data_IF_554560987158
#
_entry.id   IF_554560987158
#
_cell.length_a   1.000
_cell.length_b   1.000
_cell.length_c   1.000
_cell.angle_alpha   90.00
_cell.angle_beta   90.00
_cell.angle_gamma   90.00
#
_symmetry.space_group_name_H-M   'P 1'
#
loop_
_entity.id
_entity.type
_entity.pdbx_description
1 polymer ?
#
# COMPACT_ATOMS: atom_id res chain seq x y z
N UNK A 1 44.00 -73.02 -22.54
CA UNK A 1 43.47 -71.95 -22.80
C UNK A 1 42.46 -71.06 -23.54
N UNK A 2 41.57 -71.05 -23.74
CA UNK A 2 40.75 -69.94 -24.33
C UNK A 2 39.16 -69.85 -23.31
N UNK A 3 39.42 -68.64 -22.87
CA UNK A 3 38.39 -68.46 -21.47
C UNK A 3 36.80 -67.95 -22.61
N UNK A 4 35.80 -68.25 -22.39
CA UNK A 4 34.99 -68.02 -22.87
C UNK A 4 34.22 -67.09 -22.18
N UNK A 5 33.48 -65.90 -22.38
CA UNK A 5 33.44 -64.29 -22.21
C UNK A 5 31.43 -64.56 -22.46
N UNK A 6 31.05 -65.13 -20.95
CA UNK A 6 29.50 -64.51 -20.71
C UNK A 6 29.57 -63.53 -20.34
N UNK A 7 28.52 -63.19 -21.35
CA UNK A 7 27.99 -61.48 -21.39
C UNK A 7 26.75 -61.47 -20.75
N UNK A 8 26.94 -60.94 -19.36
CA UNK A 8 25.67 -60.42 -17.91
C UNK A 8 24.80 -59.05 -19.22
N UNK A 9 23.75 -59.86 -19.48
CA UNK A 9 23.03 -58.74 -19.88
C UNK A 9 22.05 -58.25 -18.77
N UNK A 10 22.56 -56.73 -18.27
CA UNK A 10 21.78 -56.07 -16.95
C UNK A 10 20.22 -55.21 -17.36
N UNK A 11 19.45 -55.84 -17.03
CA UNK A 11 18.19 -55.40 -17.36
C UNK A 11 18.04 -54.48 -16.21
N UNK A 12 17.86 -53.15 -16.43
CA UNK A 12 17.95 -51.83 -15.78
C UNK A 12 16.19 -52.00 -15.79
N UNK A 13 15.55 -52.07 -14.54
CA UNK A 13 14.56 -51.30 -14.01
C UNK A 13 14.23 -50.49 -14.05
N UNK A 14 13.48 -49.66 -15.06
CA UNK A 14 13.38 -47.94 -14.73
C UNK A 14 12.01 -47.84 -13.24
N UNK A 15 12.87 -47.84 -12.08
CA UNK A 15 11.61 -47.47 -11.29
C UNK A 15 11.52 -45.60 -11.62
N UNK A 16 10.14 -45.93 -12.14
CA UNK A 16 9.89 -44.64 -11.90
C UNK A 16 9.66 -43.57 -10.72
N UNK A 17 10.45 -42.55 -10.35
CA UNK A 17 10.49 -41.84 -9.54
C UNK A 17 9.27 -41.15 -9.07
N UNK A 18 8.83 -41.10 -8.09
CA UNK A 18 6.99 -40.54 -8.20
C UNK A 18 7.29 -39.37 -7.91
N UNK A 19 6.41 -38.74 -9.00
CA UNK A 19 6.47 -37.24 -8.39
C UNK A 19 6.29 -36.77 -7.61
N UNK A 20 6.71 -35.76 -7.00
CA UNK A 20 6.67 -34.70 -5.54
C UNK A 20 5.32 -34.47 -5.37
N UNK A 21 4.34 -35.12 -4.83
CA UNK A 21 3.65 -34.84 -4.18
C UNK A 21 3.49 -33.28 -3.60
N UNK A 22 2.70 -32.37 -4.70
CA UNK A 22 2.66 -30.95 -3.58
C UNK A 22 2.04 -31.70 -2.38
N UNK A 23 2.77 -30.66 -1.22
CA UNK A 23 2.45 -30.62 0.20
C UNK A 23 0.92 -29.66 0.44
N UNK A 24 0.35 -29.83 -0.12
CA UNK A 24 -1.38 -29.32 -0.13
C UNK A 24 -1.62 -28.65 1.92
N UNK A 25 -1.45 -27.60 2.00
CA UNK A 25 -1.93 -27.34 3.36
C UNK A 25 -2.88 -27.69 3.45
N UNK A 26 -4.01 -28.20 5.00
CA UNK A 26 -5.39 -28.68 4.62
C UNK A 26 -5.69 -28.15 5.69
N UNK A 27 -5.12 -27.38 6.60
CA UNK A 27 -5.69 -26.27 7.75
C UNK A 27 -6.41 -25.29 7.41
N UNK A 28 -7.94 -24.93 7.71
CA UNK A 28 -8.35 -24.01 7.13
C UNK A 28 -7.88 -22.95 7.95
N UNK A 29 -7.74 -21.57 7.10
CA UNK A 29 -7.83 -20.16 7.47
C UNK A 29 -8.52 -20.21 8.98
N UNK A 30 -7.70 -19.64 9.97
CA UNK A 30 -8.59 -18.87 11.45
C UNK A 30 -8.12 -17.60 11.25
N UNK A 31 -9.50 -16.81 11.55
CA UNK A 31 -8.98 -15.32 11.65
C UNK A 31 -9.67 -14.52 12.48
N UNK A 32 -9.37 -13.34 13.05
CA UNK A 32 -10.70 -12.79 13.89
C UNK A 32 -11.96 -12.22 13.10
N UNK A 33 -12.68 -11.96 13.81
CA UNK A 33 -14.36 -11.47 13.04
C UNK A 33 -13.93 -10.02 12.70
N UNK A 34 -14.37 -9.60 11.49
CA UNK A 34 -13.98 -8.17 11.07
C UNK A 34 -14.86 -7.22 12.18
N UNK A 35 -14.15 -6.11 12.20
CA UNK A 35 -14.47 -5.16 13.37
C UNK A 35 -15.35 -4.26 11.79
N UNK A 36 -16.50 -3.92 12.69
CA UNK A 36 -17.92 -2.95 12.26
C UNK A 36 -16.85 -1.41 11.71
N UNK A 37 -17.56 -1.52 10.40
CA UNK A 37 -17.70 -0.10 9.21
C UNK A 37 -19.07 0.26 9.52
N UNK A 38 -19.07 1.29 9.92
CA UNK A 38 -20.09 2.78 9.52
C UNK A 38 -21.62 2.09 10.52
N UNK A 39 -22.21 1.93 10.21
CA UNK A 39 -23.60 2.14 10.96
C UNK A 39 -24.53 1.12 10.52
N UNK A 40 -24.82 0.02 10.79
CA UNK A 40 -25.88 -1.76 10.70
C UNK A 40 -27.37 -0.90 9.79
N UNK A 41 -27.29 -1.16 8.64
CA UNK A 41 -28.69 -1.34 7.92
C UNK A 41 -29.75 -2.53 8.89
N UNK A 42 -30.83 -2.11 9.36
CA UNK A 42 -31.55 -2.59 10.16
C UNK A 42 -33.22 -2.89 9.15
N UNK A 43 -33.92 -4.01 9.54
CA UNK A 43 -35.22 -4.17 8.82
C UNK A 43 -35.81 -5.24 9.39
N UNK A 44 -37.09 -5.62 10.34
CA UNK A 44 -38.01 -6.21 10.72
C UNK A 44 -38.53 -6.91 10.15
N UNK A 45 -38.12 -8.36 9.65
CA UNK A 45 -38.50 -9.51 8.86
C UNK A 45 -39.49 -10.43 9.92
N UNK A 46 -40.69 -10.46 9.58
CA UNK A 46 -41.69 -11.64 10.38
C UNK A 46 -41.85 -13.22 9.18
N UNK A 47 -42.97 -13.82 9.60
CA UNK A 47 -43.57 -15.31 9.20
C UNK A 47 -44.10 -14.49 7.39
N UNK A 48 -44.04 -13.35 7.04
CA UNK A 48 -44.21 -13.44 5.73
C UNK A 48 -43.15 -12.72 4.62
N UNK A 49 -41.78 -13.45 5.68
CA UNK A 49 -41.14 -13.50 4.35
C UNK A 49 -40.40 -12.02 4.60
N UNK A 50 -39.19 -11.58 3.98
CA UNK A 50 -38.55 -9.81 3.23
C UNK A 50 -37.92 -10.20 2.60
N UNK A 51 -36.90 -8.76 2.14
CA UNK A 51 -35.59 -8.67 2.40
C UNK A 51 -35.22 -7.60 2.61
N UNK A 52 -33.98 -7.36 3.35
CA UNK A 52 -32.84 -6.57 3.36
C UNK A 52 -31.98 -5.94 2.92
N UNK A 53 -31.61 -5.47 2.01
CA UNK A 53 -30.71 -5.00 1.35
C UNK A 53 -29.23 -4.00 1.75
N UNK A 54 -28.20 -3.77 1.74
CA UNK A 54 -27.32 -2.41 1.74
C UNK A 54 -27.48 -1.65 1.15
N UNK A 55 -27.62 -0.42 1.56
CA UNK A 55 -27.33 0.89 1.16
C UNK A 55 -26.70 1.12 -0.40
N UNK A 56 -25.39 0.12 -0.49
CA UNK A 56 -24.69 0.39 -1.98
C UNK A 56 -24.96 -1.44 -2.96
N UNK A 57 -25.98 -1.66 -2.49
CA UNK A 57 -26.58 -2.58 -2.73
C UNK A 57 -25.78 -3.59 -3.33
N UNK A 58 -24.23 -3.86 -2.29
CA UNK A 58 -23.65 -4.97 -2.44
C UNK A 58 -24.18 -6.19 -2.27
N UNK A 59 -24.27 -6.10 -0.61
CA UNK A 59 -24.91 -7.76 -0.15
C UNK A 59 -26.90 -7.27 -0.44
N UNK A 60 -27.61 -8.37 -0.18
CA UNK A 60 -29.09 -8.57 0.25
C UNK A 60 -29.26 -9.70 0.99
N UNK A 61 -30.28 -10.06 2.10
CA UNK A 61 -30.67 -10.86 2.45
C UNK A 61 -32.38 -11.52 2.21
N UNK A 62 -32.70 -11.96 1.96
CA UNK A 62 -33.70 -12.80 1.33
C UNK A 62 -34.17 -13.57 2.25
N UNK A 63 -35.46 -13.78 3.04
CA UNK A 63 -35.67 -14.56 4.01
C UNK A 63 -37.67 -14.91 3.64
N UNK A 64 -37.66 -16.45 3.14
CA UNK A 64 -38.50 -16.73 2.37
C UNK A 64 -39.45 -16.64 4.11
N UNK A 65 -41.20 -16.50 3.07
CA UNK A 65 -42.34 -16.86 4.17
C UNK A 65 -42.29 -17.65 4.37
N UNK A 66 -42.38 -18.39 6.07
CA UNK A 66 -42.15 -19.42 7.36
C UNK A 66 -40.92 -19.75 7.28
N UNK A 67 -39.70 -18.94 7.45
CA UNK A 67 -38.40 -19.33 7.58
C UNK A 67 -38.28 -18.42 8.87
N UNK A 68 -39.23 -17.93 9.21
CA UNK A 68 -39.16 -17.17 10.70
C UNK A 68 -40.34 -16.98 11.22
N UNK A 69 -40.49 -17.58 12.95
CA UNK A 69 -41.98 -17.93 13.60
C UNK A 69 -42.74 -16.27 13.55
N UNK A 70 -41.21 -15.67 14.05
CA UNK A 70 -41.88 -14.16 14.60
C UNK A 70 -40.85 -13.44 14.10
N UNK A 71 -41.38 -11.98 14.56
CA UNK A 71 -40.92 -10.47 13.78
C UNK A 71 -39.39 -10.66 14.30
N UNK A 72 -38.53 -10.61 13.17
CA UNK A 72 -37.07 -10.56 13.71
C UNK A 72 -36.75 -9.03 12.94
N UNK A 73 -35.24 -8.26 13.91
CA UNK A 73 -34.66 -7.63 13.23
C UNK A 73 -33.58 -7.92 12.69
N UNK A 74 -33.81 -7.89 11.62
CA UNK A 74 -32.47 -8.43 10.95
C UNK A 74 -31.65 -6.74 10.94
N UNK A 75 -30.03 -7.29 10.76
CA UNK A 75 -29.05 -6.35 10.19
C UNK A 75 -28.56 -6.69 9.10
N UNK A 76 -27.52 -5.77 8.38
CA UNK A 76 -26.48 -5.48 7.23
C UNK A 76 -25.71 -4.69 7.84
N UNK A 77 -24.76 -5.75 8.46
CA UNK A 77 -23.06 -4.39 8.62
C UNK A 77 -22.11 -4.51 7.93
N UNK A 78 -21.36 -3.78 6.97
CA UNK A 78 -20.07 -3.88 6.69
C UNK A 78 -19.16 -4.18 7.35
N UNK A 79 -18.22 -4.82 7.38
CA UNK A 79 -17.36 -5.23 8.18
C UNK A 79 -15.56 -5.18 7.37
N UNK A 80 -14.48 -4.90 8.61
CA UNK A 80 -13.47 -4.99 7.95
C UNK A 80 -13.06 -6.36 7.05
N UNK A 81 -13.32 -6.84 5.90
CA UNK A 81 -12.54 -8.33 5.42
C UNK A 81 -11.25 -8.90 5.54
N UNK A 82 -11.53 -9.98 6.75
CA UNK A 82 -10.69 -10.77 6.79
C UNK A 82 -10.11 -12.46 6.32
N UNK A 83 -11.20 -12.69 5.88
CA UNK A 83 -11.19 -13.79 4.97
C UNK A 83 -9.77 -13.70 3.80
N UNK A 84 -9.45 -15.27 3.52
CA UNK A 84 -8.58 -15.24 2.63
C UNK A 84 -9.22 -14.65 0.96
N UNK A 85 -8.55 -13.83 0.61
CA UNK A 85 -8.91 -13.26 -0.46
C UNK A 85 -10.07 -13.05 -0.58
N UNK A 86 -10.72 -12.31 0.05
CA UNK A 86 -12.19 -11.34 0.82
C UNK A 86 -11.96 -9.99 0.14
N UNK A 87 -12.77 -9.26 -0.66
CA UNK A 87 -13.19 -8.08 -1.58
C UNK A 87 -13.76 -7.23 -1.03
N UNK A 88 -15.02 -7.62 0.19
CA UNK A 88 -15.88 -7.25 0.45
C UNK A 88 -16.85 -7.98 1.68
N UNK A 89 -16.80 -7.95 3.03
CA UNK A 89 -17.42 -8.64 4.11
C UNK A 89 -18.49 -7.62 5.02
N UNK A 90 -19.46 -8.82 4.76
CA UNK A 90 -20.59 -8.00 6.44
C UNK A 90 -20.82 -9.03 6.91
N UNK A 91 -21.24 -8.80 8.43
CA UNK A 91 -22.03 -9.27 9.60
C UNK A 91 -23.12 -9.54 9.13
N UNK A 92 -24.17 -10.37 8.79
CA UNK A 92 -25.47 -10.29 8.98
C UNK A 92 -25.81 -11.18 10.26
N UNK A 93 -27.01 -10.25 11.16
CA UNK A 93 -27.41 -10.49 11.74
C UNK A 93 -29.12 -10.57 12.40
N UNK A 94 -29.57 -11.30 13.14
CA UNK A 94 -29.08 -11.76 14.25
C UNK A 94 -28.13 -13.24 14.40
N UNK A 95 -26.86 -13.33 14.94
CA UNK A 95 -26.29 -14.39 14.70
C UNK A 95 -27.13 -15.39 15.81
N UNK A 96 -26.88 -17.11 15.20
CA UNK A 96 -28.03 -17.64 15.99
C UNK A 96 -28.98 -17.72 15.31
N UNK A 97 -29.80 -17.17 14.50
CA UNK A 97 -30.79 -17.12 13.77
C UNK A 97 -30.90 -18.77 13.23
N UNK A 98 -31.89 -19.08 13.29
CA UNK A 98 -32.10 -20.88 12.46
C UNK A 98 -33.10 -20.34 11.34
N UNK A 99 -33.24 -20.91 10.28
CA UNK A 99 -34.31 -20.78 9.75
C UNK A 99 -35.40 -22.14 9.17
N UNK A 100 -36.12 -22.19 8.92
CA UNK A 100 -37.24 -23.06 8.87
C UNK A 100 -37.07 -23.80 7.62
N UNK A 101 -36.68 -22.79 6.78
CA UNK A 101 -36.47 -22.92 5.32
C UNK A 101 -35.26 -21.91 4.92
N UNK A 102 -33.95 -22.21 4.20
CA UNK A 102 -33.22 -21.71 3.57
C UNK A 102 -33.46 -20.01 3.18
N UNK A 103 -32.71 -19.05 4.11
CA UNK A 103 -32.64 -17.91 3.36
C UNK A 103 -31.72 -18.01 2.51
N UNK A 104 -31.80 -16.76 1.63
CA UNK A 104 -30.69 -16.52 0.61
C UNK A 104 -29.81 -15.13 0.78
N UNK A 105 -28.85 -15.25 0.93
CA UNK A 105 -27.70 -14.43 0.47
C UNK A 105 -27.25 -14.16 -0.75
N UNK A 106 -27.65 -12.91 -1.68
CA UNK A 106 -26.76 -12.22 -2.45
C UNK A 106 -25.94 -11.53 -2.57
N UNK A 107 -24.70 -11.84 -2.95
CA UNK A 107 -23.96 -10.79 -3.63
C UNK A 107 -23.80 -10.10 -4.81
N UNK A 108 -23.61 -8.91 -4.77
CA UNK A 108 -23.43 -8.17 -6.34
C UNK A 108 -22.26 -7.36 -6.29
N UNK A 109 -21.23 -7.83 -7.13
CA UNK A 109 -20.30 -7.39 -7.72
C UNK A 109 -20.06 -5.58 -8.14
N UNK A 110 -19.06 -4.96 -8.08
CA UNK A 110 -19.43 -3.66 -8.58
C UNK A 110 -18.28 -3.63 -9.78
N UNK A 111 -18.31 -2.83 -10.52
CA UNK A 111 -17.94 -3.19 -12.35
C UNK A 111 -16.30 -3.23 -12.01
N UNK A 112 -16.04 -2.12 -10.65
CA UNK A 112 -14.64 -1.64 -10.35
C UNK A 112 -14.21 -3.66 -9.69
N UNK A 113 -15.03 -3.83 -9.32
CA UNK A 113 -14.63 -5.50 -8.89
C UNK A 113 -14.71 -6.71 -9.73
N UNK A 114 -14.84 -6.90 -10.62
CA UNK A 114 -14.09 -7.24 -11.98
C UNK A 114 -13.36 -6.94 -12.98
N UNK A 115 -12.74 -5.94 -12.41
CA UNK A 115 -11.76 -5.43 -13.18
C UNK A 115 -10.73 -6.76 -13.35
N UNK A 116 -10.82 -7.36 -14.74
CA UNK A 116 -9.44 -8.31 -14.99
C UNK A 116 -9.94 -9.68 -14.20
N UNK A 117 -11.38 -9.61 -14.06
CA UNK A 117 -11.84 -11.34 -13.34
C UNK A 117 -13.20 -11.23 -13.85
N UNK A 118 -14.08 -12.07 -13.61
CA UNK A 118 -14.91 -12.18 -14.49
C UNK A 118 -16.32 -13.19 -13.02
N UNK A 119 -17.17 -12.86 -12.95
CA UNK A 119 -17.83 -13.30 -11.68
C UNK A 119 -18.11 -14.87 -11.46
N UNK A 120 -17.56 -15.64 -12.24
CA UNK A 120 -17.47 -16.95 -12.44
C UNK A 120 -16.17 -17.31 -11.40
N UNK A 121 -15.13 -16.31 -11.15
CA UNK A 121 -13.97 -16.52 -10.83
C UNK A 121 -14.06 -15.99 -8.73
N UNK A 122 -15.19 -16.04 -9.05
CA UNK A 122 -16.05 -15.14 -7.84
C UNK A 122 -16.40 -16.00 -7.02
N UNK A 123 -16.31 -16.34 -5.53
CA UNK A 123 -17.30 -17.27 -4.40
C UNK A 123 -18.12 -16.13 -3.57
N UNK A 124 -18.58 -17.09 -2.89
CA UNK A 124 -19.45 -16.83 -1.54
C UNK A 124 -18.77 -17.23 -0.62
N UNK A 125 -18.80 -16.80 1.10
CA UNK A 125 -18.12 -17.10 1.68
C UNK A 125 -18.71 -16.99 3.16
N UNK A 126 -18.87 -17.80 4.59
CA UNK A 126 -19.35 -17.23 5.59
C UNK A 126 -18.09 -17.85 6.57
N UNK A 127 -17.69 -17.00 7.94
CA UNK A 127 -16.67 -17.60 8.56
C UNK A 127 -17.89 -18.09 9.89
N UNK A 128 -17.56 -19.70 10.43
CA UNK A 128 -17.79 -20.08 10.97
C UNK A 128 -17.62 -20.18 12.42
N UNK A 129 -18.35 -20.78 13.35
CA UNK A 129 -18.22 -20.65 14.75
C UNK A 129 -16.53 -21.16 16.01
N UNK A 130 -15.75 -21.83 14.51
CA UNK A 130 -14.57 -22.14 14.95
C UNK A 130 -13.32 -21.07 14.28
N UNK A 131 -14.31 -19.42 13.71
CA UNK A 131 -13.59 -18.86 13.09
C UNK A 131 -12.99 -19.40 11.86
N UNK A 132 -12.95 -20.28 11.13
CA UNK A 132 -12.87 -20.54 9.80
C UNK A 132 -13.67 -20.25 8.89
N UNK A 133 -12.95 -20.12 7.56
CA UNK A 133 -13.57 -19.49 5.74
C UNK A 133 -14.35 -20.52 5.58
N UNK A 134 -15.36 -20.89 5.01
CA UNK A 134 -16.26 -21.41 4.06
C UNK A 134 -16.84 -21.09 3.01
N UNK A 135 -16.09 -21.56 1.61
CA UNK A 135 -16.62 -20.95 0.68
C UNK A 135 -17.30 -22.00 -0.26
N UNK A 136 -18.48 -21.48 -0.54
CA UNK A 136 -19.48 -22.04 -1.91
C UNK A 136 -18.69 -21.96 -2.97
N UNK A 137 -19.02 -23.59 -3.21
CA UNK A 137 -18.37 -23.78 -4.99
C UNK A 137 -19.30 -23.65 -5.43
N UNK A 138 -20.79 -24.07 -5.54
CA UNK A 138 -21.95 -24.28 -6.36
C UNK A 138 -22.52 -23.44 -6.07
N UNK A 139 -22.47 -21.71 -5.43
CA UNK A 139 -23.24 -20.23 -5.71
C UNK A 139 -23.90 -19.94 -7.47
N UNK A 140 -24.97 -20.10 -7.38
CA UNK A 140 -25.73 -19.28 -8.47
C UNK A 140 -25.36 -18.04 -9.15
N UNK A 141 -24.98 -18.25 -10.62
CA UNK A 141 -24.62 -16.36 -10.95
C UNK A 141 -25.38 -15.76 -11.75
N UNK A 142 -25.82 -14.99 -11.70
CA UNK A 142 -27.20 -14.13 -12.15
C UNK A 142 -26.23 -12.94 -12.66
N UNK A 143 -25.75 -12.36 -14.34
CA UNK A 143 -25.21 -11.16 -14.08
C UNK A 143 -24.11 -10.90 -13.29
N UNK A 144 -23.91 -10.05 -12.11
CA UNK A 144 -22.93 -9.63 -11.62
C UNK A 144 -23.34 -10.12 -10.28
N UNK A 145 -23.78 -11.00 -10.21
CA UNK A 145 -24.57 -11.37 -8.46
C UNK A 145 -24.15 -13.15 -8.44
N UNK A 146 -23.99 -13.05 -7.27
CA UNK A 146 -23.55 -14.54 -6.49
C UNK A 146 -24.70 -14.60 -5.71
N UNK A 147 -25.67 -16.04 -5.72
CA UNK A 147 -26.81 -16.08 -4.77
C UNK A 147 -26.42 -17.94 -4.33
N UNK A 148 -26.42 -17.23 -2.52
CA UNK A 148 -26.02 -18.58 -2.12
C UNK A 148 -27.72 -19.01 -1.08
N UNK A 149 -28.19 -20.48 -0.43
CA UNK A 149 -28.79 -20.42 0.21
C UNK A 149 -28.16 -20.59 2.02
N UNK A 150 -28.53 -20.20 3.05
CA UNK A 150 -28.10 -20.73 4.00
C UNK A 150 -29.23 -20.66 5.32
N UNK A 151 -28.78 -21.61 6.03
CA UNK A 151 -29.88 -21.55 7.30
C UNK A 151 -29.39 -20.97 8.25
N UNK A 152 -28.00 -19.98 8.48
CA UNK A 152 -27.51 -19.46 9.87
C UNK A 152 -27.11 -18.18 8.81
N UNK A 153 -27.01 -17.68 10.23
CA UNK A 153 -26.03 -15.94 10.30
C UNK A 153 -25.06 -15.76 10.69
N UNK A 154 -24.12 -15.46 10.79
CA UNK A 154 -22.99 -14.88 10.55
C UNK A 154 -21.97 -13.61 9.95
N UNK A 155 -20.64 -13.67 9.62
CA UNK A 155 -19.98 -12.85 8.91
C UNK A 155 -19.41 -13.36 7.50
N UNK A 156 -20.01 -12.65 6.74
CA UNK A 156 -20.05 -13.54 4.95
C UNK A 156 -19.45 -12.68 4.22
N UNK A 157 -18.75 -12.69 3.08
CA UNK A 157 -17.98 -12.09 2.25
C UNK A 157 -18.11 -12.88 1.01
N UNK A 158 -17.58 -11.86 -0.02
CA UNK A 158 -17.45 -12.25 -1.47
C UNK A 158 -16.22 -12.33 -1.96
N UNK A 159 -15.70 -12.86 -2.47
CA UNK A 159 -13.86 -13.05 -2.43
C UNK A 159 -13.43 -13.85 -3.51
N UNK A 160 -12.07 -13.76 -4.20
CA UNK A 160 -11.53 -14.19 -5.08
C UNK A 160 -11.61 -16.16 -4.75
N UNK A 161 -11.55 -16.77 -5.85
CA UNK A 161 -11.53 -18.28 -4.97
C UNK A 161 -9.98 -18.50 -6.02
N UNK A 162 -10.76 -18.87 -7.32
CA UNK A 162 -8.88 -18.69 -8.09
C UNK A 162 -8.39 -17.38 -8.14
N UNK A 163 -6.88 -17.20 -8.11
CA UNK A 163 -6.08 -15.76 -8.18
C UNK A 163 -4.77 -15.91 -8.72
N UNK A 164 -4.50 -14.81 -9.84
CA UNK A 164 -3.25 -15.09 -10.32
C UNK A 164 -2.33 -14.28 -9.20
N UNK A 165 -0.87 -14.67 -8.90
CA UNK A 165 0.00 -14.42 -7.96
C UNK A 165 0.77 -13.67 -8.05
N UNK A 166 1.31 -12.52 -7.80
CA UNK A 166 0.61 -11.70 -6.51
C UNK A 166 -0.48 -10.94 -7.30
N UNK A 167 -1.59 -10.58 -6.52
CA UNK A 167 -2.14 -10.01 -7.36
C UNK A 167 -2.55 -8.41 -7.45
N UNK A 168 -1.07 -8.06 -7.59
CA UNK A 168 -0.46 -6.68 -7.28
C UNK A 168 0.21 -6.81 -7.50
N UNK A 169 1.47 -6.27 -8.23
CA UNK A 169 2.92 -5.93 -8.10
C UNK A 169 3.66 -4.62 -8.16
N UNK A 170 4.72 -4.11 -7.66
CA UNK A 170 5.57 -3.24 -8.33
C UNK A 170 7.16 -3.68 -8.77
N UNK A 171 7.47 -3.02 -10.48
CA UNK A 171 8.29 -3.70 -11.15
C UNK A 171 9.25 -2.59 -11.54
N UNK A 172 10.44 -2.42 -11.79
CA UNK A 172 11.01 -1.66 -12.23
C UNK A 172 11.22 -2.30 -13.69
N UNK A 173 11.73 -0.59 -14.85
CA UNK A 173 11.86 -1.14 -16.23
C UNK A 173 12.44 -2.50 -16.31
N UNK A 174 12.21 -2.83 -17.49
CA UNK A 174 13.00 -4.06 -17.67
C UNK A 174 13.23 -5.41 -16.58
N UNK A 175 12.34 -5.39 -15.37
CA UNK A 175 12.42 -6.31 -14.53
C UNK A 175 11.24 -7.13 -14.91
N UNK A 176 11.49 -8.23 -14.12
CA UNK A 176 10.40 -9.39 -14.21
C UNK A 176 9.34 -9.57 -13.03
N UNK A 177 8.30 -9.83 -13.28
CA UNK A 177 7.31 -10.31 -12.10
C UNK A 177 7.02 -11.93 -12.36
N UNK A 178 7.10 -12.64 -11.55
CA UNK A 178 6.78 -13.80 -11.77
C UNK A 178 5.43 -14.59 -10.90
N UNK A 179 4.41 -15.00 -11.78
CA UNK A 179 3.05 -14.67 -12.00
C UNK A 179 2.69 -16.51 -11.36
N UNK A 180 2.06 -16.58 -10.61
CA UNK A 180 1.61 -18.04 -10.48
C UNK A 180 -0.14 -18.23 -10.13
N UNK A 181 -1.07 -18.85 -11.37
CA UNK A 181 -2.29 -19.26 -10.95
C UNK A 181 -2.54 -19.87 -9.84
N UNK A 182 -3.06 -20.06 -8.24
CA UNK A 182 -2.79 -20.36 -7.20
C UNK A 182 -4.62 -20.45 -7.00
N UNK A 183 -4.41 -21.33 -5.96
CA UNK A 183 -6.09 -22.14 -5.34
C UNK A 183 -5.97 -21.69 -3.76
N UNK A 184 -6.95 -21.45 -3.44
CA UNK A 184 -6.82 -20.89 -1.63
C UNK A 184 -7.79 -21.88 -0.86
N UNK A 185 -8.20 -22.92 -1.14
CA UNK A 185 -9.01 -24.21 -0.36
C UNK A 185 -8.13 -25.46 0.48
N UNK A 186 -8.55 -25.36 1.66
CA UNK A 186 -8.02 -26.85 1.82
C UNK A 186 -8.15 -27.82 1.28
N UNK A 187 -7.44 -28.91 1.17
CA UNK A 187 -7.32 -29.98 0.16
C UNK A 187 -7.05 -31.71 1.90
N UNK A 188 -7.89 -32.67 1.18
CA UNK A 188 -8.79 -32.81 0.33
C UNK A 188 -9.72 -32.12 0.10
N UNK A 189 -10.79 -31.90 -1.30
CA UNK A 189 -12.38 -31.31 -0.95
C UNK A 189 -12.99 -32.45 -0.13
N UNK A 190 -14.73 -31.59 0.45
CA UNK A 190 -15.18 -32.65 1.20
C UNK A 190 -15.60 -33.88 0.38
N UNK A 191 -16.08 -34.69 0.89
CA UNK A 191 -16.77 -35.93 0.21
C UNK A 191 -17.79 -35.65 -0.35
N UNK A 192 -18.43 -34.07 -0.11
CA UNK A 192 -19.63 -33.89 -1.06
C UNK A 192 -19.23 -32.77 -1.22
N UNK A 193 -19.52 -32.86 -2.94
CA UNK A 193 -19.22 -31.36 -4.04
C UNK A 193 -20.10 -30.48 -3.00
N UNK A 194 -21.44 -30.09 -2.85
CA UNK A 194 -22.28 -29.18 -2.12
C UNK A 194 -21.61 -28.59 -0.87
N UNK A 195 -20.75 -29.43 -0.13
CA UNK A 195 -20.41 -28.52 1.43
C UNK A 195 -19.61 -27.59 1.13
N UNK A 196 -19.58 -26.45 1.77
CA UNK A 196 -18.57 -25.57 1.48
C UNK A 196 -16.88 -25.91 1.91
N UNK A 197 -16.30 -25.12 0.99
CA UNK A 197 -14.58 -25.65 1.15
C UNK A 197 -13.95 -25.10 2.26
N UNK A 198 -13.05 -25.11 3.13
CA UNK A 198 -12.41 -24.45 4.02
C UNK A 198 -11.47 -23.44 3.33
N UNK A 199 -10.96 -22.34 3.45
CA UNK A 199 -9.88 -21.55 2.64
C UNK A 199 -9.31 -21.61 3.43
N UNK A 200 -7.60 -21.44 2.33
CA UNK A 200 -6.83 -21.14 3.45
C UNK A 200 -5.55 -20.14 2.95
N UNK A 201 -5.35 -19.74 4.48
CA UNK A 201 -3.99 -18.00 3.90
C UNK A 201 -3.15 -18.01 2.62
N UNK A 202 -2.80 -19.34 2.52
CA UNK A 202 -1.42 -19.60 1.86
C UNK A 202 -2.07 -20.21 0.81
N UNK A 203 -2.31 -19.84 -0.82
CA UNK A 203 -2.97 -20.41 -1.74
C UNK A 203 -1.84 -21.47 -2.27
N UNK A 204 -2.69 -22.94 -2.82
CA UNK A 204 -1.38 -23.44 -2.45
C UNK A 204 -1.45 -23.61 -4.31
N UNK A 205 -0.30 -24.37 -4.48
CA UNK A 205 -0.14 -24.79 -6.11
C UNK A 205 -0.68 -26.30 -6.17
N UNK A 206 -1.32 -26.20 -7.31
CA UNK A 206 -1.61 -27.32 -8.06
C UNK A 206 -1.49 -27.23 -10.01
N UNK A 207 -0.98 -28.24 -9.55
CA UNK A 207 -0.28 -28.77 -11.00
C UNK A 207 -1.61 -29.45 -11.82
N UNK A 208 -2.44 -29.95 -11.56
CA UNK A 208 -4.11 -29.74 -11.70
C UNK A 208 -4.59 -28.56 -12.82
N UNK A 209 -3.78 -27.51 -12.32
CA UNK A 209 -4.79 -26.41 -13.05
C UNK A 209 -4.34 -25.94 -14.19
N UNK A 210 -3.12 -26.39 -14.90
CA UNK A 210 -2.15 -26.43 -15.80
C UNK A 210 -2.76 -26.81 -17.33
N UNK A 211 -3.73 -27.88 -17.60
CA UNK A 211 -4.29 -27.60 -18.62
C UNK A 211 -5.63 -26.78 -18.71
N UNK A 212 -5.49 -26.03 -17.88
CA UNK A 212 -6.81 -25.12 -18.19
C UNK A 212 -6.66 -23.95 -18.11
N UNK A 213 -5.45 -23.28 -18.26
CA UNK A 213 -4.86 -22.25 -18.66
C UNK A 213 -4.29 -22.32 -19.93
N UNK A 214 -4.81 -20.63 -20.62
CA UNK A 214 -4.71 -20.56 -21.96
C UNK A 214 -4.64 -18.97 -21.68
N UNK A 215 -4.30 -18.14 -23.32
CA UNK A 215 -4.02 -16.90 -23.65
C UNK A 215 -3.89 -15.77 -22.45
N UNK A 216 -2.84 -16.26 -22.46
CA UNK A 216 -1.88 -15.23 -21.34
C UNK A 216 -1.37 -13.81 -21.79
N UNK A 217 -1.84 -12.59 -21.61
CA UNK A 217 -2.31 -10.94 -22.14
C UNK A 217 -1.88 -10.26 -21.29
N UNK A 218 -1.55 -9.07 -21.94
CA UNK A 218 -1.13 -7.78 -21.17
C UNK A 218 -2.42 -6.52 -21.84
N UNK A 219 -3.01 -6.08 -21.15
CA UNK A 219 -3.70 -5.38 -21.18
C UNK A 219 -4.81 -5.66 -22.16
N UNK A 220 -5.28 -6.83 -22.30
CA UNK A 220 -6.04 -7.51 -23.22
C UNK A 220 -5.07 -7.91 -24.35
N UNK A 221 -3.81 -7.32 -24.77
CA UNK A 221 -2.38 -8.10 -25.84
C UNK A 221 -2.03 -9.70 -25.24
N UNK A 222 -2.16 -10.28 -25.97
CA UNK A 222 -1.90 -11.83 -25.85
C UNK A 222 -0.65 -11.66 -26.18
N UNK A 223 0.72 -12.23 -25.06
CA UNK A 223 1.43 -11.90 -25.02
C UNK A 223 2.64 -10.69 -24.93
N UNK A 224 1.50 -9.78 -24.48
CA UNK A 224 1.76 -8.07 -24.63
C UNK A 224 2.88 -7.37 -26.11
N UNK A 225 3.50 -6.81 -25.11
CA UNK A 225 3.99 -5.80 -26.30
C UNK A 225 5.18 -4.90 -25.79
N UNK A 226 6.09 -4.27 -26.73
CA UNK A 226 7.18 -3.29 -26.07
C UNK A 226 6.71 -2.03 -25.19
N UNK A 227 5.81 -1.86 -25.26
CA UNK A 227 5.30 -0.22 -24.74
C UNK A 227 4.61 -0.63 -23.32
N UNK A 228 3.75 -1.81 -23.01
CA UNK A 228 2.78 -1.80 -21.80
C UNK A 228 3.97 -2.91 -21.20
N UNK A 229 5.18 -3.94 -21.87
CA UNK A 229 5.79 -4.85 -21.23
C UNK A 229 5.01 -6.46 -21.68
N UNK A 230 5.69 -7.37 -21.64
CA UNK A 230 5.54 -8.70 -22.46
C UNK A 230 5.07 -10.01 -20.91
N UNK A 231 4.49 -10.49 -21.26
CA UNK A 231 4.38 -12.25 -20.99
C UNK A 231 4.40 -12.97 -21.17
N UNK A 232 5.38 -14.29 -20.33
CA UNK A 232 5.89 -15.24 -21.30
C UNK A 232 5.74 -16.46 -20.00
N UNK A 233 5.13 -17.22 -20.60
CA UNK A 233 5.19 -18.65 -19.84
C UNK A 233 3.63 -20.01 -19.90
N UNK A 234 3.71 -20.56 -18.96
CA UNK A 234 2.71 -21.88 -19.38
C UNK A 234 2.16 -22.31 -17.92
N UNK A 235 1.17 -22.31 -17.70
CA UNK A 235 0.57 -23.83 -16.80
C UNK A 235 1.22 -23.95 -15.66
N UNK A 236 1.09 -23.47 -14.49
CA UNK A 236 0.29 -22.78 -14.10
C UNK A 236 1.10 -21.51 -13.66
N UNK A 237 2.16 -21.20 -13.85
CA UNK A 237 3.04 -19.77 -14.46
C UNK A 237 3.75 -19.27 -15.27
N UNK A 238 4.04 -17.80 -14.93
CA UNK A 238 4.38 -17.03 -16.26
C UNK A 238 5.14 -16.30 -15.45
N UNK A 239 6.30 -15.46 -16.96
CA UNK A 239 6.71 -13.84 -16.43
C UNK A 239 6.42 -13.00 -17.10
N UNK A 240 5.89 -12.05 -16.31
CA UNK A 240 5.65 -10.90 -16.97
C UNK A 240 6.74 -10.15 -16.88
N UNK A 241 7.48 -9.39 -18.02
CA UNK A 241 8.60 -8.33 -18.40
C UNK A 241 8.09 -7.25 -18.15
N UNK A 242 8.58 -6.11 -17.75
CA UNK A 242 8.30 -4.91 -17.91
C UNK A 242 9.40 -4.20 -18.92
N UNK A 243 8.24 -2.86 -19.98
CA UNK A 243 8.84 -2.57 -21.02
C UNK A 243 10.11 -1.84 -20.57
N UNK A 244 10.89 -1.32 -21.45
CA UNK A 244 12.08 -0.14 -21.59
C UNK A 244 11.45 0.79 -21.03
N UNK A 245 10.59 1.32 -21.65
CA UNK A 245 9.90 2.62 -21.65
C UNK A 245 8.78 2.89 -20.40
N UNK A 246 8.52 3.62 -19.70
CA UNK A 246 6.86 3.97 -18.42
C UNK A 246 6.30 4.13 -19.67
N UNK A 247 4.93 3.23 -19.35
CA UNK A 247 3.89 3.63 -20.03
C UNK A 247 2.63 4.43 -19.02
N UNK A 248 1.94 5.11 -20.06
CA UNK A 248 1.09 5.99 -19.26
C UNK A 248 -0.61 5.64 -19.63
N UNK A 249 -0.93 5.15 -18.88
CA UNK A 249 -1.03 4.88 -17.39
C UNK A 249 0.17 3.93 -16.77
N UNK A 250 1.19 4.34 -15.84
CA UNK A 250 1.72 2.94 -15.74
C UNK A 250 1.26 2.04 -14.91
N UNK A 251 0.42 1.49 -14.64
CA UNK A 251 -0.05 0.40 -14.41
C UNK A 251 -0.97 -0.54 -15.44
N UNK A 252 -0.57 -1.56 -15.55
CA UNK A 252 -1.23 -2.65 -16.38
C UNK A 252 -1.73 -4.11 -15.64
N UNK A 253 -2.46 -4.74 -16.78
CA UNK A 253 -2.88 -5.73 -16.03
C UNK A 253 -3.00 -6.91 -16.81
N UNK A 254 -1.87 -7.93 -16.26
CA UNK A 254 -1.72 -9.02 -16.74
C UNK A 254 -2.65 -9.91 -16.53
N UNK A 255 -3.01 -10.55 -17.58
CA UNK A 255 -4.27 -11.68 -17.01
C UNK A 255 -3.81 -13.06 -17.87
N UNK A 256 -4.66 -13.91 -17.27
CA UNK A 256 -4.38 -15.18 -17.91
C UNK A 256 -6.10 -15.70 -18.12
N UNK A 257 -6.48 -16.61 -19.24
CA UNK A 257 -7.54 -17.43 -19.53
C UNK A 257 -7.51 -18.63 -18.53
N UNK A 258 -8.39 -18.69 -17.61
CA UNK A 258 -8.52 -20.42 -16.64
C UNK A 258 -9.82 -20.80 -17.10
N UNK A 259 -10.20 -22.11 -17.20
CA UNK A 259 -11.13 -22.68 -18.08
C UNK A 259 -11.54 -23.90 -16.97
N UNK A 260 -12.23 -23.44 -15.80
CA UNK A 260 -12.43 -24.59 -14.99
C UNK A 260 -13.63 -25.35 -15.32
N UNK A 261 -13.59 -26.57 -15.13
CA UNK A 261 -15.05 -27.91 -15.20
C UNK A 261 -16.37 -26.74 -14.29
N UNK A 262 -16.99 -26.82 -14.90
CA UNK A 262 -18.71 -26.25 -14.54
C UNK A 262 -18.74 -25.19 -14.64
N UNK A 263 -17.90 -24.38 -14.64
CA UNK A 263 -17.80 -22.60 -14.92
C UNK A 263 -17.84 -21.69 -15.97
N UNK A 264 -17.18 -22.45 -16.70
CA UNK A 264 -16.46 -21.86 -18.16
C UNK A 264 -15.41 -20.83 -17.89
N UNK A 265 -15.11 -20.00 -18.90
CA UNK A 265 -14.09 -19.09 -18.89
C UNK A 265 -14.04 -18.15 -18.15
N UNK A 266 -13.09 -18.30 -17.28
CA UNK A 266 -12.65 -17.22 -16.40
C UNK A 266 -11.48 -16.93 -16.51
N UNK A 267 -11.07 -14.90 -16.52
CA UNK A 267 -10.31 -14.01 -16.16
C UNK A 267 -9.38 -13.96 -15.25
N UNK A 268 -7.93 -14.38 -15.46
CA UNK A 268 -7.41 -13.98 -13.53
C UNK A 268 -6.73 -12.84 -13.79
N UNK A 269 -6.61 -12.21 -13.23
CA UNK A 269 -5.62 -10.94 -13.67
C UNK A 269 -4.73 -10.56 -12.28
N UNK A 270 -3.51 -9.98 -12.75
CA UNK A 270 -2.74 -9.36 -11.65
C UNK A 270 -2.57 -7.89 -12.40
N UNK A 271 -2.75 -6.85 -11.33
CA UNK A 271 -2.09 -5.41 -11.28
C UNK A 271 -1.04 -5.29 -11.20
N UNK A 272 -0.26 -4.79 -12.14
CA UNK A 272 1.61 -4.43 -12.67
C UNK A 272 1.57 -2.90 -12.62
N UNK A 273 2.21 -2.25 -11.61
CA UNK A 273 2.59 -0.84 -11.37
C UNK A 273 4.07 -1.08 -12.23
N UNK A 274 3.92 0.15 -12.85
CA UNK A 274 5.88 -0.29 -13.75
C UNK A 274 6.43 1.37 -13.34
N UNK A 275 8.15 1.12 -13.01
CA UNK A 275 8.40 2.25 -12.53
C UNK A 275 8.68 2.16 -11.20
N UNK A 276 7.88 1.99 -10.22
CA UNK A 276 6.97 2.25 -8.81
C UNK A 276 5.83 3.28 -8.87
N UNK A 277 5.75 4.02 -8.10
CA UNK A 277 4.54 5.02 -7.88
C UNK A 277 5.02 6.35 -8.68
N UNK A 278 4.18 6.99 -9.71
CA UNK A 278 3.95 8.19 -10.33
C UNK A 278 4.57 9.23 -9.42
N UNK A 279 5.53 9.30 -9.44
CA UNK A 279 6.05 10.83 -9.23
C UNK A 279 6.63 11.48 -9.95
N UNK A 280 5.98 12.72 -9.39
CA UNK A 280 6.64 14.06 -10.90
C UNK A 280 7.81 13.92 -11.03
N UNK A 281 8.01 14.63 -12.24
CA UNK A 281 9.65 14.68 -12.86
C UNK A 281 10.21 16.17 -12.15
N UNK A 282 9.69 17.00 -11.48
CA UNK A 282 9.82 18.12 -10.91
C UNK A 282 9.18 18.51 -9.69
N UNK A 283 9.54 18.91 -8.42
CA UNK A 283 8.44 19.98 -7.11
C UNK A 283 8.75 21.09 -7.29
N UNK A 284 8.15 21.92 -7.40
CA UNK A 284 8.57 23.02 -6.57
C UNK A 284 7.30 23.94 -5.65
N UNK A 285 8.34 24.39 -4.67
CA UNK A 285 7.60 24.66 -3.26
C UNK A 285 8.18 25.42 -2.07
N UNK A 286 7.28 25.78 -1.08
CA UNK A 286 8.38 26.70 -0.23
C UNK A 286 8.68 26.07 0.92
N UNK A 287 9.96 26.63 1.33
CA UNK A 287 10.32 26.00 2.56
C UNK A 287 10.60 26.96 3.69
N UNK A 288 10.62 27.00 4.98
CA UNK A 288 10.93 27.91 6.38
C UNK A 288 11.17 27.30 7.05
N UNK A 289 12.62 28.00 7.47
CA UNK A 289 13.84 27.52 8.38
C UNK A 289 13.45 28.34 9.00
N UNK A 290 13.44 27.83 10.61
CA UNK A 290 13.64 29.03 11.67
C UNK A 290 14.62 27.61 12.43
N UNK A 291 15.49 29.11 13.26
CA UNK A 291 16.57 28.68 14.15
C UNK A 291 16.33 29.45 15.32
N UNK A 292 16.05 28.57 16.30
CA UNK A 292 16.23 29.52 17.68
C UNK A 292 17.22 29.56 18.75
N UNK A 293 18.08 29.98 19.67
CA UNK A 293 18.61 29.57 20.35
C UNK A 293 20.04 29.20 20.44
N UNK A 294 20.79 29.69 19.00
CA UNK A 294 22.10 29.45 18.29
C UNK A 294 23.02 30.63 19.19
N UNK A 295 24.00 30.50 19.62
CA UNK A 295 24.79 31.05 20.79
C UNK A 295 25.87 31.49 19.36
N UNK A 296 26.11 33.12 19.43
CA UNK A 296 26.97 33.68 18.56
C UNK A 296 28.51 34.83 19.53
N UNK A 297 29.53 34.55 19.44
CA UNK A 297 30.42 35.47 20.15
C UNK A 297 29.99 35.36 21.52
N UNK A 298 29.54 34.50 22.34
CA UNK A 298 29.67 34.36 23.65
C UNK A 298 27.87 34.59 24.09
N UNK A 299 27.55 35.45 24.68
CA UNK A 299 26.18 35.08 25.29
C UNK A 299 25.02 35.58 24.48
N UNK A 300 25.60 35.63 23.21
CA UNK A 300 24.65 36.34 22.38
C UNK A 300 23.60 35.82 21.94
N UNK A 301 22.05 35.27 22.17
CA UNK A 301 21.49 34.25 21.66
C UNK A 301 21.31 34.92 19.95
N UNK A 302 21.10 34.01 19.25
CA UNK A 302 20.18 34.18 17.47
C UNK A 302 19.49 33.60 17.35
N UNK A 303 18.20 34.53 16.31
CA UNK A 303 17.36 33.63 15.80
C UNK A 303 16.85 33.78 14.42
N UNK A 304 17.33 32.30 13.65
CA UNK A 304 17.90 33.03 12.51
C UNK A 304 16.17 32.41 11.42
N UNK A 305 15.47 33.25 10.64
CA UNK A 305 14.57 32.89 9.61
C UNK A 305 14.66 32.78 8.46
N UNK A 306 14.63 32.13 7.72
CA UNK A 306 14.42 32.16 5.98
C UNK A 306 13.45 31.42 5.77
N UNK A 307 12.58 32.19 4.65
CA UNK A 307 11.57 31.82 3.56
C UNK A 307 11.70 31.78 2.28
N UNK A 308 11.89 30.65 1.46
CA UNK A 308 11.91 31.00 -0.09
C UNK A 308 11.11 29.63 -0.41
N UNK A 309 11.62 29.49 -1.86
CA UNK A 309 11.26 29.07 -2.78
C UNK A 309 12.16 28.20 -3.38
N UNK A 310 11.64 27.13 -3.42
CA UNK A 310 12.95 25.70 -3.99
C UNK A 310 12.42 24.98 -5.05
N UNK A 311 13.10 24.59 -6.15
CA UNK A 311 12.77 23.29 -7.16
C UNK A 311 13.45 22.34 -7.44
N UNK A 312 13.53 21.24 -7.31
CA UNK A 312 13.84 20.34 -7.54
C UNK A 312 13.54 19.26 -8.74
N UNK A 313 14.20 18.74 -9.67
CA UNK A 313 14.33 18.15 -10.71
C UNK A 313 14.54 16.44 -10.32
N UNK A 314 14.03 15.13 -11.10
CA UNK A 314 14.31 14.05 -10.83
C UNK A 314 15.99 13.93 -11.24
N UNK A 315 16.45 12.84 -10.69
CA UNK A 315 17.82 12.55 -10.92
C UNK A 315 17.73 11.40 -12.03
N UNK A 316 18.91 10.98 -12.29
CA UNK A 316 18.71 9.35 -13.03
C UNK A 316 18.13 7.96 -12.76
N UNK A 317 17.72 8.70 -11.02
CA UNK A 317 17.53 7.70 -10.36
C UNK A 317 15.64 7.68 -10.24
N UNK A 318 14.84 7.12 -10.28
CA UNK A 318 13.32 7.60 -10.21
C UNK A 318 13.00 7.70 -8.67
N UNK A 319 12.65 8.53 -7.70
CA UNK A 319 12.57 8.98 -6.85
C UNK A 319 13.63 9.84 -5.96
N UNK A 320 14.66 10.26 -6.87
CA UNK A 320 16.25 10.85 -6.30
C UNK A 320 16.07 12.25 -6.75
N UNK A 321 15.73 13.16 -6.34
CA UNK A 321 15.73 14.66 -6.52
C UNK A 321 16.85 15.42 -6.43
N UNK A 322 17.61 16.37 -7.36
CA UNK A 322 18.66 17.56 -6.77
C UNK A 322 17.54 18.42 -7.27
N UNK A 323 18.03 19.71 -5.99
CA UNK A 323 17.98 20.99 -6.19
C UNK A 323 18.41 21.62 -7.38
N UNK A 324 17.59 22.41 -8.22
CA UNK A 324 18.06 23.33 -9.50
C UNK A 324 18.07 24.11 -9.51
N UNK A 325 17.28 25.16 -8.47
CA UNK A 325 17.75 26.53 -7.77
C UNK A 325 16.39 26.65 -6.54
N UNK A 326 16.63 27.98 -6.26
CA UNK A 326 15.67 28.51 -5.10
C UNK A 326 16.06 29.97 -4.75
N UNK A 327 15.54 30.75 -3.83
CA UNK A 327 15.47 31.79 -3.89
C UNK A 327 14.91 31.64 -2.39
N UNK A 328 15.68 32.35 -1.44
CA UNK A 328 14.86 33.44 0.23
C UNK A 328 14.86 34.45 -0.29
N UNK A 329 12.64 34.27 -0.50
CA UNK A 329 12.47 35.31 0.01
C UNK A 329 12.42 36.45 0.63
N UNK A 330 12.90 36.09 2.07
CA UNK A 330 12.80 36.50 3.08
C UNK A 330 13.98 35.77 4.10
N UNK A 331 15.27 36.66 4.86
CA UNK A 331 15.81 35.91 5.93
C UNK A 331 15.76 37.26 6.75
N UNK A 332 15.57 36.47 8.35
CA UNK A 332 15.59 37.82 9.13
C UNK A 332 16.75 36.96 10.42
N UNK A 333 17.13 37.74 10.63
CA UNK A 333 18.29 37.89 12.04
C UNK A 333 17.70 38.55 12.65
N UNK A 334 17.75 37.66 14.08
CA UNK A 334 17.39 38.78 15.85
C UNK A 334 18.25 38.39 16.28
N UNK A 335 19.20 38.96 16.58
CA UNK A 335 20.14 39.00 18.17
C UNK A 335 20.08 39.58 19.19
N UNK A 336 20.10 38.50 20.48
CA UNK A 336 19.74 39.39 21.68
C UNK A 336 20.74 39.12 22.36
N UNK A 337 21.66 40.44 22.73
CA UNK A 337 22.92 39.86 23.93
C UNK A 337 22.94 40.43 25.30
N UNK A 338 23.26 40.55 26.35
CA UNK A 338 22.76 41.34 27.13
C UNK A 338 23.08 42.91 27.65
N UNK A 339 23.23 43.40 26.39
CA UNK A 339 23.78 44.73 26.22
C UNK A 339 22.96 45.32 24.80
N UNK A 340 22.66 44.21 24.14
CA UNK A 340 22.25 45.10 22.33
C UNK A 340 20.87 44.10 22.52
N UNK A 341 19.87 44.39 21.63
CA UNK A 341 19.17 44.06 20.73
C UNK A 341 19.55 44.54 19.14
N UNK A 342 20.04 43.85 18.20
CA UNK A 342 19.87 43.59 16.84
C UNK A 342 19.18 43.00 15.85
N UNK A 343 18.75 43.52 14.79
CA UNK A 343 17.75 43.37 13.39
C UNK A 343 18.47 43.26 12.49
N UNK A 344 18.28 42.76 11.66
CA UNK A 344 18.48 42.57 9.94
C UNK A 344 18.07 41.66 9.56
N UNK A 345 17.44 41.90 7.97
CA UNK A 345 17.05 41.27 7.11
C UNK A 345 18.06 41.27 5.79
N UNK A 346 17.60 39.84 4.94
CA UNK A 346 18.35 39.98 3.66
C UNK A 346 17.50 39.28 2.49
N UNK A 347 17.94 38.77 1.64
CA UNK A 347 17.29 38.29 0.29
C UNK A 347 18.12 37.87 -0.27
N UNK A 348 18.02 36.94 -0.54
CA UNK A 348 19.73 36.27 -1.87
C UNK A 348 19.17 34.55 -2.12
N UNK A 349 19.88 34.64 -3.95
CA UNK A 349 19.58 33.03 -4.04
C UNK A 349 20.64 32.31 -3.37
N UNK A 350 20.08 30.79 -3.59
CA UNK A 350 20.21 29.92 -2.79
C UNK A 350 20.62 28.95 -3.93
N UNK A 351 22.20 28.28 -4.08
CA UNK A 351 22.55 26.95 -4.25
C UNK A 351 22.70 25.88 -3.34
N UNK A 352 21.04 25.83 -2.85
CA UNK A 352 20.94 24.65 -2.59
C UNK A 352 21.31 22.97 -2.46
N UNK A 353 22.26 22.24 -2.48
CA UNK A 353 22.53 21.24 -2.39
C UNK A 353 21.75 20.18 -1.79
N UNK A 354 20.45 19.54 -2.63
CA UNK A 354 19.89 19.23 -1.90
C UNK A 354 19.18 17.97 -2.62
N UNK A 355 19.60 16.59 -2.24
CA UNK A 355 19.19 15.36 -2.71
C UNK A 355 17.92 15.02 -1.76
N UNK A 356 16.62 15.15 -2.46
CA UNK A 356 15.51 14.64 -1.92
C UNK A 356 15.32 12.86 -2.53
N UNK A 357 14.83 12.60 -1.81
CA UNK A 357 14.69 11.03 -1.93
C UNK A 357 13.18 10.57 -1.49
N UNK A 358 12.16 9.98 -2.57
CA UNK A 358 11.09 9.80 -2.25
C UNK A 358 10.68 8.28 -2.68
N UNK A 359 10.80 7.35 -1.72
CA UNK A 359 10.75 6.20 -1.99
C UNK A 359 9.84 5.68 -2.62
N UNK A 360 10.55 4.00 -3.27
CA UNK A 360 9.05 3.61 -4.43
C UNK A 360 8.27 3.06 -3.18
N UNK A 361 8.76 2.46 -1.85
CA UNK A 361 8.04 1.62 -1.08
C UNK A 361 7.26 2.04 0.43
N UNK A 362 6.38 2.53 0.62
CA UNK A 362 6.57 3.43 1.98
C UNK A 362 6.22 4.23 2.22
N UNK A 363 6.40 5.08 3.56
CA UNK A 363 6.02 6.41 4.12
C UNK A 363 7.30 8.04 3.39
N UNK A 364 6.89 8.78 3.29
CA UNK A 364 8.07 9.84 2.66
C UNK A 364 8.74 9.49 3.04
N UNK A 365 10.13 9.15 2.75
CA UNK A 365 11.36 10.04 3.12
C UNK A 365 11.33 11.40 2.69
N UNK A 366 12.37 12.50 3.56
CA UNK A 366 13.08 13.57 3.12
C UNK A 366 14.62 13.76 4.01
N UNK A 367 15.50 13.50 2.79
CA UNK A 367 16.65 14.04 3.45
C UNK A 367 16.63 15.89 3.34
N UNK A 368 17.25 16.37 4.05
CA UNK A 368 17.34 18.15 3.36
C UNK A 368 18.84 18.49 3.87
N UNK A 369 19.98 18.78 3.07
CA UNK A 369 21.47 19.39 3.11
C UNK A 369 21.12 20.46 2.82
N UNK A 370 21.17 21.82 3.38
CA UNK A 370 21.19 23.10 3.05
C UNK A 370 22.27 23.68 3.00
N UNK A 371 23.37 23.95 2.46
CA UNK A 371 24.04 24.39 1.71
C UNK A 371 24.06 26.37 1.42
N UNK A 372 23.95 27.26 2.06
CA UNK A 372 23.90 28.25 1.02
C UNK A 372 24.89 29.10 0.85
N UNK A 373 25.07 29.67 -0.16
CA UNK A 373 26.42 30.58 -0.45
C UNK A 373 25.96 31.50 0.52
N UNK A 374 27.09 31.99 0.87
CA UNK A 374 27.53 32.87 2.33
C UNK A 374 27.20 34.29 1.72
N UNK A 375 26.01 35.35 2.32
CA UNK A 375 25.85 36.31 2.22
C UNK A 375 25.51 36.92 3.66
N UNK A 376 26.14 38.66 3.18
CA UNK A 376 26.39 39.31 4.41
C UNK A 376 24.84 39.92 4.61
N UNK A 377 24.29 39.90 6.22
CA UNK A 377 23.20 40.90 6.90
C UNK A 377 24.10 41.37 7.98
N UNK A 378 23.30 42.77 7.12
CA UNK A 378 23.85 43.95 8.30
C UNK A 378 22.44 44.31 9.01
N UNK A 379 23.05 44.16 10.57
CA UNK A 379 22.21 44.57 11.74
C UNK A 379 22.11 45.34 12.24
N UNK A 380 21.10 46.07 12.31
CA UNK A 380 20.86 47.77 13.03
C UNK A 380 20.55 47.14 14.34
N UNK A 381 21.36 47.41 15.28
CA UNK A 381 21.77 47.24 16.88
C UNK A 381 20.87 48.79 17.73
N UNK A 382 19.88 48.15 18.52
CA UNK A 382 19.62 49.36 19.58
C UNK A 382 20.22 48.86 21.01
N UNK A 383 20.41 49.47 22.21
CA UNK A 383 20.99 49.55 23.37
C UNK A 383 20.13 49.19 23.69
N UNK A 384 20.09 48.58 24.76
CA UNK A 384 19.61 48.27 26.10
C UNK A 384 18.99 49.16 26.82
N UNK A 385 20.61 50.10 27.31
CA UNK A 385 20.89 51.00 28.70
C UNK A 385 21.12 51.79 27.31
N UNK A 386 21.23 52.99 27.64
CA UNK A 386 21.87 54.39 26.89
C UNK A 386 23.31 54.68 26.87
N UNK A 387 23.93 53.70 28.27
CA UNK A 387 25.01 53.75 28.22
C UNK A 387 26.08 52.04 27.43
N UNK A 388 24.92 51.27 27.13
CA UNK A 388 25.58 50.38 26.15
C UNK A 388 26.01 50.86 24.33
N UNK A 389 27.40 50.39 24.08
CA UNK A 389 27.99 50.75 23.31
C UNK A 389 27.36 49.69 21.98
N UNK A 390 26.71 49.85 21.28
CA UNK A 390 25.91 48.97 20.37
C UNK A 390 26.77 49.32 18.79
N UNK A 391 27.48 48.66 18.14
CA UNK A 391 27.62 48.75 16.92
C UNK A 391 27.20 47.82 16.06
N UNK A 392 27.10 48.17 14.70
CA UNK A 392 26.40 47.78 13.65
C UNK A 392 27.30 46.10 13.58
N UNK A 393 26.39 45.02 13.59
CA UNK A 393 27.22 43.66 13.53
C UNK A 393 26.92 43.38 12.05
N UNK A 394 27.76 42.83 11.41
CA UNK A 394 27.20 41.78 10.25
C UNK A 394 27.26 40.43 10.77
N UNK A 395 25.99 39.57 10.07
CA UNK A 395 25.95 38.09 10.96
C UNK A 395 25.87 37.91 9.20
N UNK A 396 27.09 36.88 9.18
CA UNK A 396 27.83 36.14 7.91
C UNK A 396 26.19 34.92 7.64
N UNK A 397 25.35 34.51 7.22
CA UNK A 397 24.02 33.56 6.57
C UNK A 397 24.56 32.03 6.63
N UNK A 398 25.92 31.81 6.88
CA UNK A 398 26.98 30.52 7.08
C UNK A 398 25.68 29.93 7.34
N UNK A 399 25.48 28.81 6.06
CA UNK A 399 24.65 27.38 6.20
C UNK A 399 25.33 26.80 6.58
N UNK A 400 24.75 26.39 8.32
CA UNK A 400 24.85 24.87 9.17
C UNK A 400 24.43 23.97 8.28
N UNK A 401 25.04 22.75 8.00
CA UNK A 401 24.66 21.72 7.62
C UNK A 401 23.44 20.92 8.19
N UNK A 402 22.22 22.00 8.26
CA UNK A 402 21.06 21.20 8.63
C UNK A 402 20.63 20.14 7.90
N UNK A 403 21.07 19.07 8.63
CA UNK A 403 20.32 17.89 8.37
C UNK A 403 18.61 17.53 9.02
N UNK A 404 17.64 17.69 7.96
CA UNK A 404 16.50 17.45 8.26
C UNK A 404 16.29 16.28 8.00
N UNK A 405 16.41 14.95 9.36
CA UNK A 405 16.68 13.52 9.26
C UNK A 405 15.01 13.28 8.42
N UNK A 406 14.82 12.14 8.05
CA UNK A 406 13.55 11.40 7.59
C UNK A 406 12.65 10.25 7.97
N UNK A 407 13.02 10.01 9.48
CA UNK A 407 12.92 8.98 10.14
C UNK A 407 12.72 9.61 11.88
N UNK A 408 12.57 9.30 12.76
CA UNK A 408 12.43 9.13 14.23
C UNK A 408 14.05 8.00 14.55
N UNK A 409 14.74 7.88 13.70
CA UNK A 409 16.38 6.83 13.70
C UNK A 409 16.96 7.47 14.62
N UNK A 410 17.17 7.15 15.88
CA UNK A 410 18.31 7.69 16.95
C UNK A 410 19.87 7.41 16.50
N UNK A 411 19.95 6.96 15.26
CA UNK A 411 21.37 6.56 15.13
C UNK A 411 21.91 7.87 14.28
N UNK A 412 21.44 9.03 13.76
CA UNK A 412 21.89 9.72 13.24
C UNK A 412 22.55 10.65 13.76
N UNK A 413 21.94 10.80 15.44
CA UNK A 413 22.82 11.78 16.22
C UNK A 413 23.79 11.10 17.61
N UNK A 414 24.27 9.55 17.51
CA UNK A 414 24.91 8.83 18.46
C UNK A 414 25.85 10.20 19.03
N UNK A 415 25.65 10.52 20.28
CA UNK A 415 26.67 11.08 21.07
C UNK A 415 26.16 12.72 21.09
N UNK A 416 24.52 12.74 20.95
CA UNK A 416 23.58 14.59 21.29
C UNK A 416 23.35 14.04 22.84
N UNK A 417 23.80 13.98 23.83
CA UNK A 417 22.36 13.34 25.14
C UNK A 417 21.39 14.98 24.70
N UNK A 418 20.23 14.04 24.94
CA UNK A 418 19.19 15.04 25.47
C UNK A 418 18.80 15.98 24.06
N UNK A 419 18.74 15.26 23.13
CA UNK A 419 18.47 15.77 21.65
C UNK A 419 17.05 15.09 21.54
N UNK A 420 15.89 15.82 21.17
CA UNK A 420 14.43 15.44 20.38
C UNK A 420 14.36 15.50 19.13
N UNK A 421 13.20 14.56 18.43
CA UNK A 421 13.33 15.15 17.19
C UNK A 421 11.42 14.73 16.92
N UNK A 422 10.93 15.60 16.20
CA UNK A 422 9.58 15.67 15.69
C UNK A 422 9.68 15.35 14.45
N UNK A 423 8.86 14.46 13.65
CA UNK A 423 8.54 14.86 12.12
C UNK A 423 7.10 14.84 11.96
N UNK A 424 6.44 15.43 11.39
CA UNK A 424 5.35 14.91 10.77
C UNK A 424 5.01 15.28 9.35
N UNK A 425 4.93 14.13 8.47
CA UNK A 425 4.30 14.58 7.69
C UNK A 425 2.80 15.07 6.98
N UNK A 426 2.27 15.90 6.34
CA UNK A 426 0.76 15.75 6.32
C UNK A 426 0.07 15.27 4.98
N UNK A 427 0.58 14.68 3.89
CA UNK A 427 0.17 14.39 2.92
C UNK A 427 0.41 12.80 2.49
N UNK A 428 -0.04 11.58 1.87
CA UNK A 428 0.25 10.44 1.35
C UNK A 428 -0.27 10.89 -0.34
N UNK A 429 0.07 11.99 -0.84
CA UNK A 429 -0.17 12.05 -2.23
C UNK A 429 1.30 12.37 -2.65
N UNK A 430 1.93 11.70 -3.52
CA UNK A 430 3.23 11.86 -4.32
C UNK A 430 3.15 13.30 -4.91
N UNK A 431 2.05 13.79 -5.29
CA UNK A 431 1.83 14.92 -5.60
C UNK A 431 1.75 16.34 -5.06
N UNK A 432 1.63 16.04 -4.12
CA UNK A 432 1.35 17.54 -3.15
C UNK A 432 1.95 16.57 -1.45
N UNK A 433 3.07 17.17 -1.93
CA UNK A 433 4.09 16.51 -0.60
C UNK A 433 3.69 18.19 0.94
N UNK A 434 3.80 17.82 1.96
CA UNK A 434 4.04 18.94 3.34
C UNK A 434 4.26 18.35 4.21
N UNK A 435 4.50 19.14 5.16
CA UNK A 435 4.97 18.70 6.50
C UNK A 435 5.96 19.52 6.71
N UNK A 436 6.23 19.67 8.69
CA UNK A 436 7.03 19.89 9.64
C UNK A 436 8.00 18.76 10.31
N UNK A 437 9.27 19.68 10.21
CA UNK A 437 9.98 18.77 11.35
C UNK A 437 10.72 19.88 12.18
N UNK A 438 10.79 19.88 13.41
CA UNK A 438 11.49 19.91 14.56
C UNK A 438 12.76 19.07 15.31
N UNK A 439 13.94 19.61 15.35
CA UNK A 439 14.98 19.06 15.97
C UNK A 439 15.14 20.12 17.17
N UNK A 440 15.17 19.85 18.39
CA UNK A 440 15.28 20.41 19.70
C UNK A 440 16.60 19.99 20.27
N UNK A 441 17.85 20.46 20.78
CA UNK A 441 18.77 20.72 21.53
C UNK A 441 19.04 20.79 22.66
N UNK A 442 19.03 20.37 23.60
CA UNK A 442 19.07 20.85 25.16
C UNK A 442 20.12 20.72 25.34
N UNK A 443 20.96 22.26 25.79
CA UNK A 443 22.29 22.46 26.04
C UNK A 443 21.97 23.07 27.39
N UNK A 444 23.23 22.89 28.28
CA UNK A 444 23.43 23.49 29.90
C UNK A 444 22.63 24.90 29.75
N UNK A 445 23.15 25.85 29.04
CA UNK A 445 23.02 27.41 28.97
C UNK A 445 21.52 27.52 28.36
N UNK A 446 20.97 26.84 27.34
CA UNK A 446 20.00 27.34 26.43
C UNK A 446 19.25 26.31 25.69
N UNK A 447 18.41 26.54 25.03
CA UNK A 447 17.85 25.12 24.13
C UNK A 447 17.88 25.76 22.71
N UNK A 448 18.50 25.28 21.94
CA UNK A 448 19.01 25.23 20.31
C UNK A 448 17.18 24.50 19.85
N UNK A 449 16.40 25.46 18.78
CA UNK A 449 15.05 24.97 18.33
C UNK A 449 15.53 24.92 16.69
N UNK A 450 15.73 24.01 15.95
CA UNK A 450 15.57 23.98 14.69
C UNK A 450 14.84 23.67 13.98
N UNK A 451 13.77 24.20 13.20
CA UNK A 451 12.48 23.94 12.65
C UNK A 451 12.25 23.93 11.27
N UNK A 452 11.62 22.77 10.52
CA UNK A 452 11.95 23.53 8.64
C UNK A 452 10.08 22.94 8.73
N UNK A 453 9.17 24.00 8.04
CA UNK A 453 8.24 23.44 7.38
C UNK A 453 8.29 23.99 6.11
N UNK A 454 7.91 22.88 5.21
CA UNK A 454 7.77 22.70 3.70
C UNK A 454 6.69 22.15 2.70
N UNK A 455 6.42 23.21 2.26
CA UNK A 455 5.23 22.58 1.31
C UNK A 455 6.06 22.15 -0.25
N UNK A 456 5.53 21.09 -1.40
CA UNK A 456 6.02 20.94 -2.11
C UNK A 456 4.44 20.42 -3.24
N UNK A 457 4.50 20.80 -4.20
CA UNK A 457 3.64 20.70 -5.48
C UNK A 457 4.60 19.68 -6.46
N UNK A 458 4.01 18.56 -6.83
CA UNK A 458 4.69 18.06 -8.19
C UNK A 458 3.97 18.73 -9.51
N UNK A 459 4.98 18.51 -10.66
CA UNK A 459 4.75 18.81 -11.53
C UNK A 459 5.77 17.52 -12.74
N UNK A 460 5.15 17.55 -14.11
CA UNK A 460 5.31 16.76 -15.00
C UNK A 460 6.50 17.39 -16.22
#
# INVERSE_FOLDING_TARGET
>A
MKRALIAVLAVIALAGCPAPTANLKTTPAVTLKGEAIGTPKTQSIGSAGGTISSDDGTVSLTVPAGAVSADTMFTLTPIIPTGPGALVAYRIGPEGTTFSSPATIKFTAKESDLVGTDINGMRVAYQDSERRWRAFTNATVEGRSLSVKTTHLSDWSMLYGWQLRPPKANVELKKTVELSVRYCHSVPPPSDENEPVGLVTDCQDDEGLAPLLANWSVNGVTGGNGTTGTVEGGSPDAVYTAPATRPSPNTVSVSVEFNPPARGKVLLNSNITIGGRDLPRRYVGNITLRISGLTWGGDSIVTYEAGGQITYEQGAQAGKYKSTGGTYTSVKVDMESPQCTCTGTGTGPVKMGLDMEVPPTGDLLYEFETAADAFDITLSCTPKNPQNNCSSATFPSYAQNNLVPSTNDPEYFAGLPGATMTVNSGSTDPYSLSGNSSLTLVQPDNTMVNSVTWSFTGED
#
